data_IF_770671682081
#
_entry.id   IF_770671682081
#
_cell.length_a   1.000
_cell.length_b   1.000
_cell.length_c   1.000
_cell.angle_alpha   90.00
_cell.angle_beta   90.00
_cell.angle_gamma   90.00
#
_symmetry.space_group_name_H-M   'P 1'
#
loop_
_entity.id
_entity.type
_entity.pdbx_description
1 polymer ?
#
# COMPACT_ATOMS: atom_id res chain seq x y z
N UNK A 1 47.18 53.50 -32.64
CA UNK A 1 45.64 52.81 -34.42
C UNK A 1 44.98 51.91 -34.03
N UNK A 2 44.20 52.58 -32.82
CA UNK A 2 43.03 51.93 -32.12
C UNK A 2 41.89 51.70 -32.09
N UNK A 3 41.84 51.88 -33.73
CA UNK A 3 40.05 51.69 -34.41
C UNK A 3 39.70 50.47 -35.43
N UNK A 4 40.85 49.38 -35.45
CA UNK A 4 40.39 48.03 -36.05
C UNK A 4 39.80 47.08 -35.03
N UNK A 5 40.45 47.45 -33.96
CA UNK A 5 40.05 46.18 -33.27
C UNK A 5 38.56 46.38 -32.46
N UNK A 6 38.65 47.30 -32.20
CA UNK A 6 36.77 48.05 -31.29
C UNK A 6 35.57 47.72 -32.39
N UNK A 7 36.14 47.97 -34.10
CA UNK A 7 34.88 46.95 -34.77
C UNK A 7 35.22 45.75 -34.87
N UNK A 8 35.61 44.95 -34.18
CA UNK A 8 35.60 43.29 -34.92
C UNK A 8 35.71 42.66 -33.18
N UNK A 9 35.79 43.45 -32.27
CA UNK A 9 35.01 42.89 -30.84
C UNK A 9 33.67 43.65 -30.67
N UNK A 10 33.04 44.56 -31.34
CA UNK A 10 31.65 44.85 -31.58
C UNK A 10 31.36 43.97 -32.26
N UNK A 11 31.93 43.12 -33.62
CA UNK A 11 31.29 41.94 -34.03
C UNK A 11 30.59 40.95 -34.01
N UNK A 12 31.24 40.81 -33.02
CA UNK A 12 31.63 39.27 -31.96
C UNK A 12 30.76 39.46 -31.28
N UNK A 13 30.86 40.84 -30.20
CA UNK A 13 30.06 40.66 -29.11
C UNK A 13 28.33 40.62 -29.61
N UNK A 14 28.45 40.93 -30.59
CA UNK A 14 27.17 41.36 -31.28
C UNK A 14 26.66 39.48 -31.82
N UNK A 15 27.64 39.26 -32.82
CA UNK A 15 27.47 37.57 -32.99
C UNK A 15 26.68 36.64 -31.57
N UNK A 16 27.73 36.76 -30.56
CA UNK A 16 27.14 36.17 -29.46
C UNK A 16 26.05 36.33 -28.66
N UNK A 17 25.54 37.24 -28.84
CA UNK A 17 24.22 38.01 -28.39
C UNK A 17 22.81 37.45 -29.14
N UNK A 18 23.11 37.21 -30.40
CA UNK A 18 21.78 36.49 -31.36
C UNK A 18 21.89 35.48 -31.31
N UNK A 19 22.94 34.65 -30.58
CA UNK A 19 22.43 32.89 -30.69
C UNK A 19 22.18 32.68 -29.49
N UNK A 20 22.34 33.35 -28.25
CA UNK A 20 21.52 33.54 -27.33
C UNK A 20 20.31 34.03 -27.12
N UNK A 21 19.86 34.73 -28.28
CA UNK A 21 18.53 35.52 -27.78
C UNK A 21 17.32 34.67 -28.43
N UNK A 22 16.94 33.66 -28.98
CA UNK A 22 15.86 33.22 -28.97
C UNK A 22 15.02 31.98 -28.70
N UNK A 23 16.07 31.65 -27.35
CA UNK A 23 15.16 31.01 -26.33
C UNK A 23 14.80 31.17 -24.87
N UNK A 24 14.54 32.26 -24.92
CA UNK A 24 14.26 33.12 -23.74
C UNK A 24 12.41 33.20 -24.00
N UNK A 25 11.98 32.76 -24.85
CA UNK A 25 11.09 33.93 -24.88
C UNK A 25 10.00 32.59 -25.65
N UNK A 26 10.24 31.36 -25.72
CA UNK A 26 9.63 30.30 -25.75
C UNK A 26 9.32 29.15 -24.55
N UNK A 27 10.27 29.78 -23.54
CA UNK A 27 9.83 29.26 -21.98
C UNK A 27 8.77 29.65 -21.25
N UNK A 28 7.84 30.18 -22.23
CA UNK A 28 7.24 30.97 -20.84
C UNK A 28 5.32 30.58 -20.86
N UNK A 29 4.96 30.05 -22.08
CA UNK A 29 3.63 29.78 -22.69
C UNK A 29 3.38 28.43 -23.57
N UNK A 30 4.50 27.48 -23.76
CA UNK A 30 4.23 25.69 -24.14
C UNK A 30 4.60 25.17 -23.18
N UNK A 31 4.91 25.37 -21.99
CA UNK A 31 5.86 25.18 -21.09
C UNK A 31 4.35 24.28 -19.81
N UNK A 32 3.31 25.23 -20.02
CA UNK A 32 2.41 24.98 -18.78
C UNK A 32 1.31 24.52 -19.55
N UNK A 33 0.78 24.11 -20.72
CA UNK A 33 -0.84 23.77 -21.17
C UNK A 33 0.07 22.29 -21.36
N UNK A 34 1.06 21.46 -21.33
CA UNK A 34 1.72 20.14 -21.49
C UNK A 34 2.04 19.23 -20.28
N UNK A 35 1.90 20.31 -19.00
CA UNK A 35 2.12 19.65 -17.53
C UNK A 35 0.86 19.91 -16.79
N UNK A 36 -0.25 20.29 -17.73
CA UNK A 36 -1.42 19.74 -16.36
C UNK A 36 -2.31 18.98 -16.92
N UNK A 37 -2.31 17.69 -17.73
CA UNK A 37 -3.44 16.87 -18.33
C UNK A 37 -2.95 15.36 -17.88
N UNK A 38 -1.77 15.03 -16.87
CA UNK A 38 -1.36 13.96 -16.26
C UNK A 38 -1.82 13.67 -15.14
N UNK A 39 -2.91 14.45 -14.24
CA UNK A 39 -3.25 13.87 -13.09
C UNK A 39 -4.57 14.22 -12.72
N UNK A 40 -5.53 13.85 -13.53
CA UNK A 40 -6.70 13.19 -13.19
C UNK A 40 -6.91 11.55 -13.44
N UNK A 41 -6.27 11.01 -12.36
CA UNK A 41 -6.78 9.70 -11.94
C UNK A 41 -7.91 9.90 -11.21
N UNK A 42 -8.86 9.19 -11.72
CA UNK A 42 -10.04 9.14 -10.74
C UNK A 42 -10.17 8.48 -9.48
N UNK A 43 -10.36 8.90 -8.32
CA UNK A 43 -10.22 7.68 -6.98
C UNK A 43 -10.92 6.57 -7.19
N UNK A 44 -9.98 6.06 -7.53
CA UNK A 44 -10.88 4.16 -7.08
C UNK A 44 -12.04 4.16 -6.46
N UNK A 45 -12.99 3.90 -6.82
CA UNK A 45 -14.03 3.83 -5.78
C UNK A 45 -13.61 2.45 -5.01
N UNK A 46 -12.78 2.95 -3.42
CA UNK A 46 -12.11 1.72 -3.25
C UNK A 46 -13.15 1.00 -2.28
N UNK A 47 -13.87 0.02 -3.03
CA UNK A 47 -14.95 -1.29 -3.14
C UNK A 47 -14.46 -1.22 -1.12
N UNK A 48 -15.08 -0.96 -0.43
CA UNK A 48 -15.14 -0.98 1.58
C UNK A 48 -14.77 -2.25 1.56
N UNK A 49 -13.60 -2.31 2.24
CA UNK A 49 -13.30 -3.87 2.42
C UNK A 49 -14.27 -4.75 2.94
N UNK A 50 -13.78 -6.07 2.78
CA UNK A 50 -15.35 -6.92 3.52
C UNK A 50 -15.67 -7.18 4.85
N UNK A 51 -17.05 -6.79 5.07
CA UNK A 51 -17.03 -6.34 6.48
C UNK A 51 -16.16 -7.55 7.53
N UNK A 52 -15.62 -8.64 6.86
CA UNK A 52 -14.86 -9.71 7.25
C UNK A 52 -13.26 -9.17 7.59
N UNK A 53 -13.09 -8.08 6.79
CA UNK A 53 -11.67 -7.19 7.34
C UNK A 53 -11.44 -6.12 7.55
N UNK A 54 -10.54 -6.36 8.65
CA UNK A 54 -10.27 -4.90 9.63
C UNK A 54 -9.01 -4.48 8.76
N UNK A 55 -8.59 -3.01 9.39
CA UNK A 55 -7.27 -2.43 9.26
C UNK A 55 -6.04 -2.90 9.57
N UNK A 56 -6.05 -4.52 10.25
CA UNK A 56 -4.77 -4.75 10.73
C UNK A 56 -4.74 -4.50 11.96
N UNK A 57 -3.79 -5.26 12.81
CA UNK A 57 -3.82 -5.47 14.69
C UNK A 57 -3.23 -6.83 15.29
N UNK A 58 -3.42 -6.22 16.28
CA UNK A 58 -2.48 -7.99 17.04
C UNK A 58 -3.38 -8.99 17.24
N UNK A 59 -5.04 -8.70 16.43
CA UNK A 59 -5.85 -10.04 16.53
C UNK A 59 -6.05 -10.32 15.27
N UNK A 60 -5.57 -11.55 14.74
CA UNK A 60 -6.06 -12.50 13.98
C UNK A 60 -7.21 -13.08 13.91
N UNK A 61 -8.29 -13.57 12.85
CA UNK A 61 -9.58 -14.09 12.59
C UNK A 61 -9.05 -14.94 11.53
N UNK A 62 -9.05 -16.30 11.65
CA UNK A 62 -8.57 -17.25 11.03
C UNK A 62 -9.67 -17.90 10.28
N UNK A 63 -10.47 -17.79 9.15
CA UNK A 63 -11.43 -18.43 8.74
C UNK A 63 -10.97 -19.43 6.87
N UNK A 64 -12.48 -19.74 6.21
CA UNK A 64 -12.39 -20.31 5.28
C UNK A 64 -13.49 -20.43 4.51
N UNK A 65 -13.66 -19.56 2.99
CA UNK A 65 -14.33 -19.01 2.54
C UNK A 65 -15.27 -20.13 1.98
N UNK A 66 -15.30 -21.76 2.93
CA UNK A 66 -15.60 -22.83 1.78
C UNK A 66 -16.92 -22.64 3.27
N UNK A 67 -16.90 -22.08 4.37
CA UNK A 67 -17.48 -21.93 5.90
C UNK A 67 -17.57 -20.06 5.92
N UNK A 68 -18.06 -19.74 5.41
CA UNK A 68 -17.91 -17.95 5.22
C UNK A 68 -18.66 -17.44 6.95
N UNK A 69 -19.43 -18.22 7.10
CA UNK A 69 -19.46 -17.94 8.83
C UNK A 69 -18.43 -17.94 9.93
N UNK A 70 -17.45 -18.50 9.27
CA UNK A 70 -16.14 -18.53 10.31
C UNK A 70 -15.48 -16.91 10.23
N UNK A 71 -16.10 -16.18 9.35
CA UNK A 71 -15.60 -14.31 9.50
C UNK A 71 -16.24 -13.92 10.54
N UNK A 72 -17.39 -14.59 11.19
CA UNK A 72 -18.82 -13.92 11.59
C UNK A 72 -18.08 -13.16 12.95
N UNK A 73 -17.21 -13.42 14.02
CA UNK A 73 -16.15 -12.80 14.63
C UNK A 73 -15.78 -11.75 14.51
N UNK A 74 -15.70 -10.76 13.33
CA UNK A 74 -15.23 -9.67 12.48
C UNK A 74 -16.30 -8.63 13.00
N UNK A 75 -18.07 -9.02 13.09
CA UNK A 75 -18.63 -8.44 13.39
C UNK A 75 -18.90 -8.12 14.79
N UNK A 76 -18.76 -9.18 15.59
CA UNK A 76 -18.61 -9.83 17.35
C UNK A 76 -17.72 -8.67 17.45
N UNK A 77 -15.72 -8.64 17.24
CA UNK A 77 -15.29 -7.64 17.81
C UNK A 77 -15.55 -6.19 17.00
N UNK A 78 -16.36 -5.63 16.26
CA UNK A 78 -16.58 -4.31 15.76
C UNK A 78 -17.73 -3.94 16.57
N UNK A 79 -19.12 -4.73 17.33
CA UNK A 79 -19.34 -4.56 17.96
C UNK A 79 -19.22 -4.40 19.44
N UNK A 80 -18.00 -4.82 20.02
CA UNK A 80 -17.85 -4.74 21.19
C UNK A 80 -16.52 -3.38 21.02
N UNK A 81 -16.19 -3.07 20.00
CA UNK A 81 -15.30 -2.14 19.97
C UNK A 81 -13.91 -2.54 19.49
N UNK A 82 -13.63 -3.72 19.23
CA UNK A 82 -11.68 -3.88 19.10
C UNK A 82 -12.29 -4.17 17.25
N UNK A 83 -11.76 -3.10 16.80
CA UNK A 83 -11.49 -2.70 15.57
C UNK A 83 -10.39 -2.67 14.95
N UNK A 84 -9.48 -3.29 15.89
CA UNK A 84 -7.41 -3.67 15.55
C UNK A 84 -7.54 -5.17 14.87
N UNK A 85 -8.03 -5.60 14.04
CA UNK A 85 -7.98 -6.99 13.43
C UNK A 85 -7.46 -7.12 11.84
N UNK A 86 -6.94 -8.63 11.75
CA UNK A 86 -6.83 -8.85 10.32
C UNK A 86 -7.62 -10.12 10.30
N UNK A 87 -8.48 -10.24 9.01
CA UNK A 87 -8.70 -11.74 8.18
C UNK A 87 -8.52 -12.65 7.74
N UNK A 88 -7.71 -13.82 7.60
CA UNK A 88 -7.07 -14.24 6.84
C UNK A 88 -7.40 -16.07 6.26
N UNK A 89 -7.77 -16.27 5.16
CA UNK A 89 -7.76 -17.62 4.92
C UNK A 89 -6.88 -18.82 5.84
N UNK A 90 -6.98 -19.80 6.20
CA UNK A 90 -6.53 -20.76 6.54
C UNK A 90 -5.46 -21.30 5.47
N UNK A 91 -5.75 -21.06 4.39
CA UNK A 91 -5.03 -21.37 3.48
C UNK A 91 -3.22 -20.64 3.61
N UNK A 92 -3.49 -19.37 3.97
CA UNK A 92 -2.76 -18.25 3.73
C UNK A 92 -2.08 -18.44 5.18
N UNK A 93 -2.30 -18.98 6.30
CA UNK A 93 -1.72 -19.14 7.22
C UNK A 93 -0.33 -19.62 7.17
N UNK A 94 0.26 -19.06 7.99
CA UNK A 94 1.53 -19.78 8.04
C UNK A 94 2.66 -19.37 9.18
N UNK A 95 3.59 -20.06 9.65
CA UNK A 95 4.33 -19.60 11.37
C UNK A 95 4.72 -18.27 11.41
N UNK A 96 5.14 -17.50 9.79
CA UNK A 96 5.56 -16.60 9.77
C UNK A 96 4.39 -15.55 10.04
N UNK A 97 3.34 -15.59 9.45
CA UNK A 97 2.45 -15.16 9.45
C UNK A 97 1.83 -14.57 10.95
N UNK A 98 1.91 -15.94 11.83
CA UNK A 98 1.29 -16.04 13.19
C UNK A 98 1.85 -15.43 14.24
N UNK A 99 3.25 -15.27 13.45
CA UNK A 99 4.32 -14.33 14.32
C UNK A 99 4.68 -12.91 14.54
N UNK A 100 3.26 -12.15 13.37
CA UNK A 100 2.76 -11.04 13.65
C UNK A 100 1.71 -10.82 14.66
N UNK A 101 0.90 -11.60 15.43
CA UNK A 101 -0.12 -11.43 16.03
C UNK A 101 -0.11 -12.04 17.47
N UNK A 102 -0.58 -11.42 18.29
CA UNK A 102 -1.13 -11.37 19.36
C UNK A 102 -1.45 -13.07 19.80
N UNK A 103 -3.08 -13.05 19.55
CA UNK A 103 -4.24 -13.47 19.55
C UNK A 103 -4.09 -13.94 18.30
N UNK A 104 -4.70 -15.00 18.10
CA UNK A 104 -5.73 -15.99 16.75
C UNK A 104 -7.05 -16.50 17.17
N UNK A 105 -8.02 -16.26 16.28
CA UNK A 105 -9.25 -16.71 16.85
C UNK A 105 -9.87 -17.82 15.59
N UNK A 106 -9.82 -18.93 15.85
CA UNK A 106 -10.04 -19.85 14.46
C UNK A 106 -11.51 -20.32 14.63
N UNK A 107 -12.16 -19.68 13.35
CA UNK A 107 -13.20 -20.35 13.20
C UNK A 107 -13.82 -21.51 12.53
N UNK A 108 -15.02 -22.02 12.71
CA UNK A 108 -15.34 -23.37 12.14
C UNK A 108 -14.83 -23.89 11.30
N UNK A 109 -13.65 -24.84 11.34
CA UNK A 109 -13.18 -25.36 9.82
C UNK A 109 -12.44 -26.84 10.65
N UNK A 110 -12.42 -27.67 9.69
CA UNK A 110 -11.71 -28.95 9.50
C UNK A 110 -10.05 -28.55 9.52
N UNK A 111 -9.29 -29.28 10.26
CA UNK A 111 -7.76 -29.18 10.23
C UNK A 111 -7.14 -29.97 9.72
N UNK A 112 -5.71 -29.74 8.95
CA UNK A 112 -4.74 -30.80 8.41
C UNK A 112 -4.07 -31.53 10.19
N UNK A 113 -3.63 -32.39 10.30
CA UNK A 113 -2.50 -32.76 11.04
C UNK A 113 -1.51 -31.57 11.22
N UNK A 114 -1.02 -31.19 9.92
CA UNK A 114 0.00 -30.37 9.83
C UNK A 114 -0.50 -29.05 10.36
N UNK A 115 -1.38 -28.11 10.00
CA UNK A 115 -1.99 -27.54 10.51
C UNK A 115 -2.09 -27.19 12.26
N UNK A 116 -3.14 -28.33 12.29
CA UNK A 116 -3.17 -28.70 13.66
C UNK A 116 -1.82 -28.33 14.89
N UNK A 117 -0.51 -29.10 14.32
CA UNK A 117 0.54 -29.16 14.42
C UNK A 117 1.31 -27.55 14.33
N UNK A 118 0.98 -26.89 13.27
CA UNK A 118 1.31 -25.25 13.29
C UNK A 118 1.08 -24.40 14.15
N UNK A 119 -0.37 -24.69 14.53
CA UNK A 119 -1.12 -23.50 15.98
C UNK A 119 -0.26 -24.38 16.92
N UNK A 120 -0.42 -25.39 16.99
CA UNK A 120 0.48 -26.01 18.49
C UNK A 120 1.91 -25.73 18.79
N UNK A 121 2.13 -25.21 17.70
CA UNK A 121 4.16 -24.79 18.12
C UNK A 121 3.80 -22.98 18.26
N UNK A 122 2.98 -23.00 17.49
CA UNK A 122 2.90 -21.37 17.80
C UNK A 122 2.47 -21.28 19.27
N UNK A 123 1.34 -21.45 19.48
CA UNK A 123 0.67 -21.73 21.35
C UNK A 123 1.96 -22.10 22.37
N UNK A 124 2.26 -23.35 22.22
CA UNK A 124 3.93 -23.52 22.57
C UNK A 124 5.05 -22.82 22.83
N UNK A 125 5.27 -22.01 21.87
CA UNK A 125 6.03 -20.70 21.74
C UNK A 125 5.29 -19.15 22.31
N UNK A 126 4.59 -19.17 23.10
CA UNK A 126 3.83 -18.13 23.56
C UNK A 126 2.26 -17.92 23.00
N UNK A 127 2.23 -17.85 21.70
CA UNK A 127 0.91 -17.60 21.38
C UNK A 127 -0.36 -17.52 22.02
N UNK A 128 -1.21 -17.13 21.91
CA UNK A 128 -2.96 -17.33 22.07
C UNK A 128 -3.68 -17.11 21.31
N UNK A 129 -4.47 -18.73 21.22
CA UNK A 129 -5.50 -19.33 20.01
C UNK A 129 -6.87 -19.66 21.33
N UNK A 130 -7.63 -19.06 20.64
CA UNK A 130 -8.82 -19.29 20.63
C UNK A 130 -9.46 -20.01 20.03
N UNK A 131 -9.73 -21.19 19.95
CA UNK A 131 -10.69 -22.15 18.43
C UNK A 131 -12.43 -22.17 19.12
N UNK A 132 -12.71 -21.94 18.17
CA UNK A 132 -13.76 -21.78 17.70
C UNK A 132 -15.15 -23.42 17.54
N UNK A 133 -15.67 -24.16 18.06
CA UNK A 133 -16.30 -25.24 17.81
C UNK A 133 -15.16 -25.54 16.74
N UNK A 134 -13.70 -26.13 17.12
CA UNK A 134 -12.82 -26.87 15.85
C UNK A 134 -13.25 -28.69 15.65
#
# INVERSE_FOLDING_TARGET
MELRNFRRDFKEAAASQVEKGHNRIRFALAGAILFSYLCSVPPALAVPPPLAQGPGGPILIVGTPSNPFSYYYAEILRAEGMNEFAAMDLADVTPSALAGFDIAILGQMPLTAAQATMFMNWVNGGGNLIAMRP
#
